data_IF_764976944086
#
_entry.id   IF_764976944086
#
_cell.length_a   1.000
_cell.length_b   1.000
_cell.length_c   1.000
_cell.angle_alpha   90.00
_cell.angle_beta   90.00
_cell.angle_gamma   90.00
#
_symmetry.space_group_name_H-M   'P 1'
#
loop_
_entity.id
_entity.type
_entity.pdbx_description
1 polymer ?
#
# COMPACT_ATOMS: atom_id res chain seq x y z
N UNK A 1 -2.54 -22.13 -5.63
CA UNK A 1 -2.16 -20.74 -4.88
C UNK A 1 -3.74 -20.13 -4.94
N UNK A 2 -4.24 -19.33 -3.83
CA UNK A 2 -5.26 -18.91 -3.84
C UNK A 2 -5.25 -17.27 -4.53
N UNK A 3 -6.06 -16.57 -5.21
CA UNK A 3 -5.72 -15.43 -5.49
C UNK A 3 -6.53 -14.69 -4.76
N UNK A 4 -5.71 -13.84 -4.21
CA UNK A 4 -6.49 -12.88 -2.84
C UNK A 4 -7.26 -11.33 -3.90
N UNK A 5 -6.44 -10.70 -4.97
CA UNK A 5 -6.69 -9.65 -5.64
C UNK A 5 -5.93 -9.74 -7.07
N UNK A 6 -6.83 -9.36 -7.72
CA UNK A 6 -6.75 -9.77 -9.85
C UNK A 6 -7.31 -8.79 -10.36
N UNK A 7 -6.42 -8.21 -11.69
CA UNK A 7 -6.93 -7.25 -12.57
C UNK A 7 -7.44 -8.32 -13.78
N UNK A 8 -8.35 -8.12 -14.53
CA UNK A 8 -8.55 -9.14 -15.62
C UNK A 8 -8.70 -8.00 -16.90
N UNK A 9 -7.54 -8.13 -17.94
CA UNK A 9 -8.10 -7.24 -19.47
C UNK A 9 -8.31 -5.80 -19.26
N UNK A 10 -8.30 -5.02 -17.54
CA UNK A 10 -8.17 -3.98 -17.48
C UNK A 10 -7.40 -3.14 -18.36
N UNK A 11 -8.52 -2.21 -18.74
CA UNK A 11 -7.63 -0.77 -19.49
C UNK A 11 -8.33 0.77 -18.83
N UNK A 12 -7.58 1.52 -18.62
CA UNK A 12 -7.96 3.32 -18.31
C UNK A 12 -7.27 3.70 -19.56
N UNK A 13 -8.68 4.55 -19.84
CA UNK A 13 -8.57 5.79 -20.89
C UNK A 13 -9.17 6.88 -20.17
N UNK A 14 -8.26 8.42 -20.50
CA UNK A 14 -8.99 9.46 -20.67
C UNK A 14 -8.60 10.29 -21.98
N UNK A 15 -9.62 10.51 -21.97
CA UNK A 15 -9.85 10.82 -23.33
C UNK A 15 -9.46 9.82 -24.62
N UNK A 16 -8.68 10.57 -25.07
CA UNK A 16 -7.58 9.67 -26.22
C UNK A 16 -6.16 9.30 -25.46
N UNK A 17 -6.24 9.67 -24.16
CA UNK A 17 -4.96 8.80 -23.70
C UNK A 17 -5.43 7.67 -22.28
N UNK A 18 -4.42 6.60 -23.25
CA UNK A 18 -4.54 5.15 -22.41
C UNK A 18 -3.92 5.15 -21.74
N UNK A 19 -4.31 5.17 -20.11
CA UNK A 19 -2.84 5.07 -19.20
C UNK A 19 -2.69 3.71 -18.84
N UNK A 20 -3.76 2.52 -19.10
CA UNK A 20 -3.40 1.46 -18.99
C UNK A 20 -4.24 0.44 -20.17
N UNK A 21 -3.40 -0.57 -20.62
CA UNK A 21 -4.29 -1.51 -22.11
C UNK A 21 -3.75 -2.81 -21.96
N UNK A 22 -4.68 -3.60 -21.74
CA UNK A 22 -5.16 -4.62 -21.19
C UNK A 22 -3.76 -5.45 -20.28
N UNK A 23 -4.23 -4.71 -19.18
CA UNK A 23 -3.12 -5.32 -17.24
C UNK A 23 -4.26 -6.48 -16.87
N UNK A 24 -3.68 -7.62 -17.07
CA UNK A 24 -4.33 -8.94 -16.24
C UNK A 24 -2.91 -8.99 -15.10
N UNK A 25 -3.35 -8.90 -14.23
CA UNK A 25 -2.01 -9.29 -12.80
C UNK A 25 -3.15 -9.71 -11.80
N UNK A 26 -2.82 -10.86 -10.87
CA UNK A 26 -3.19 -11.56 -9.61
C UNK A 26 -2.06 -11.29 -8.66
N UNK A 27 -2.72 -11.14 -7.19
CA UNK A 27 -1.89 -11.55 -5.83
C UNK A 27 -2.71 -12.45 -5.01
N UNK A 28 -1.29 -13.18 -5.47
CA UNK A 28 -1.60 -14.83 -4.58
C UNK A 28 -1.35 -14.49 -3.24
N UNK A 29 -2.19 -15.56 -2.27
CA UNK A 29 -1.97 -15.26 -0.68
C UNK A 29 -0.46 -15.45 -0.32
N UNK A 30 -0.33 -14.75 0.42
CA UNK A 30 1.54 -14.98 1.00
C UNK A 30 2.47 -14.07 0.39
N UNK A 31 1.88 -13.55 -1.01
CA UNK A 31 2.91 -12.95 -1.81
C UNK A 31 2.85 -11.37 -1.06
N UNK A 32 4.16 -10.97 -1.47
CA UNK A 32 4.72 -9.50 -1.26
C UNK A 32 4.90 -9.57 -3.12
N UNK A 33 4.00 -8.35 -3.60
CA UNK A 33 4.24 -8.18 -5.20
C UNK A 33 4.71 -6.82 -5.31
N UNK A 34 5.74 -6.74 -6.13
CA UNK A 34 5.97 -5.06 -6.19
C UNK A 34 5.70 -4.57 -7.81
N UNK A 35 5.06 -3.76 -7.86
CA UNK A 35 4.52 -2.52 -9.05
C UNK A 35 5.92 -1.89 -9.19
N UNK A 36 6.95 -2.17 -10.11
CA UNK A 36 7.78 -0.74 -10.91
C UNK A 36 7.41 -0.84 -11.96
N UNK A 37 8.44 0.35 -12.65
CA UNK A 37 8.36 0.72 -13.97
C UNK A 37 8.80 2.63 -13.67
N UNK A 38 8.56 3.31 -15.07
CA UNK A 38 9.43 4.59 -15.19
C UNK A 38 8.04 5.72 -14.59
N UNK A 39 8.20 6.48 -15.01
CA UNK A 39 7.24 7.53 -14.58
C UNK A 39 6.17 7.72 -15.54
N UNK A 40 4.86 7.59 -15.80
CA UNK A 40 4.23 7.56 -16.61
C UNK A 40 3.05 6.56 -16.90
N UNK A 41 4.20 5.29 -16.52
CA UNK A 41 3.92 3.63 -16.67
C UNK A 41 2.42 3.05 -16.16
N UNK A 42 1.88 4.18 -15.86
CA UNK A 42 0.62 3.75 -15.15
C UNK A 42 0.36 3.03 -13.55
N UNK A 43 1.51 2.96 -13.23
CA UNK A 43 1.52 2.63 -11.74
C UNK A 43 0.17 3.06 -10.95
N UNK A 44 0.37 4.13 -10.60
CA UNK A 44 -1.05 4.97 -9.66
C UNK A 44 -2.39 4.93 -10.29
N UNK A 45 -2.52 4.98 -11.08
CA UNK A 45 -3.74 4.27 -12.18
C UNK A 45 -4.40 3.25 -11.64
N UNK A 46 -3.00 2.04 -11.67
CA UNK A 46 -3.33 0.71 -11.38
C UNK A 46 -3.65 0.07 -9.74
N UNK A 47 -2.87 1.27 -9.09
CA UNK A 47 -3.35 1.06 -7.67
C UNK A 47 -4.69 1.86 -7.49
N UNK A 48 -5.03 3.01 -8.17
CA UNK A 48 -6.29 3.82 -8.20
C UNK A 48 -7.54 2.65 -8.52
N UNK A 49 -6.93 1.84 -9.10
CA UNK A 49 -8.35 0.95 -9.96
C UNK A 49 -8.46 -0.52 -8.84
N UNK A 50 -6.74 -1.00 -8.53
CA UNK A 50 -7.22 -1.98 -7.06
C UNK A 50 -8.00 -1.81 -6.23
N UNK A 51 -7.83 -0.24 -5.68
CA UNK A 51 -8.82 -0.03 -4.80
C UNK A 51 -9.84 0.97 -4.67
N UNK A 52 -10.42 0.72 -6.01
CA UNK A 52 -11.84 1.18 -6.50
C UNK A 52 -12.19 2.86 -6.41
N UNK A 53 -10.74 3.50 -6.15
CA UNK A 53 -10.30 4.99 -6.29
C UNK A 53 -11.19 4.97 -8.08
N UNK A 54 -10.41 4.13 -8.75
CA UNK A 54 -10.99 4.92 -10.12
C UNK A 54 -11.46 3.46 -10.62
N UNK A 55 -12.34 3.36 -11.88
CA UNK A 55 -13.66 2.56 -12.46
C UNK A 55 -12.70 2.33 -13.71
N UNK A 56 -12.58 1.26 -14.14
CA UNK A 56 -11.94 0.35 -15.35
C UNK A 56 -12.39 1.53 -16.56
N UNK A 57 -12.57 1.57 -17.67
CA UNK A 57 -12.84 1.95 -19.14
C UNK A 57 -13.25 0.34 -19.65
N UNK A 58 -12.80 -0.67 -19.96
CA UNK A 58 -12.62 -2.28 -20.14
C UNK A 58 -11.91 -3.04 -18.68
N UNK A 59 -12.46 -4.16 -18.98
CA UNK A 59 -11.62 -5.64 -17.74
C UNK A 59 -12.40 -4.98 -16.69
N UNK A 60 -12.42 -5.89 -15.60
CA UNK A 60 -12.46 -6.19 -14.05
C UNK A 60 -11.42 -5.79 -12.72
N UNK A 61 -12.06 -5.53 -11.83
CA UNK A 61 -10.77 -5.80 -10.85
C UNK A 61 -11.59 -6.79 -9.72
N UNK A 62 -11.08 -7.80 -9.04
CA UNK A 62 -11.77 -8.79 -8.30
C UNK A 62 -10.84 -8.97 -7.06
N UNK A 63 -11.20 -8.64 -5.76
CA UNK A 63 -11.55 -9.16 -4.50
C UNK A 63 -11.94 -9.95 -3.98
N UNK A 64 -10.77 -11.22 -3.65
CA UNK A 64 -11.39 -12.39 -2.98
C UNK A 64 -12.19 -12.82 -4.00
N UNK A 65 -11.95 -13.14 -5.26
CA UNK A 65 -13.13 -13.57 -6.52
C UNK A 65 -14.03 -12.30 -6.46
N UNK A 66 -14.56 -11.67 -6.05
CA UNK A 66 -15.76 -10.78 -6.20
C UNK A 66 -15.07 -9.87 -7.02
N UNK A 67 -15.94 -9.29 -7.90
CA UNK A 67 -16.01 -7.84 -8.35
C UNK A 67 -15.99 -6.40 -7.59
N UNK A 68 -15.35 -5.57 -7.96
CA UNK A 68 -14.93 -4.65 -6.88
C UNK A 68 -15.84 -3.61 -7.57
N UNK A 69 -16.78 -3.44 -8.85
CA UNK A 69 -17.35 -2.49 -9.72
C UNK A 69 -18.31 -2.01 -8.29
N UNK A 70 -18.42 -0.58 -8.48
CA UNK A 70 -18.98 -0.13 -8.16
C UNK A 70 -18.84 0.13 -6.12
N UNK A 71 -17.80 -0.73 -5.42
CA UNK A 71 -17.75 -0.45 -4.21
C UNK A 71 -16.39 0.34 -3.95
N UNK A 72 -16.59 1.33 -3.04
CA UNK A 72 -15.55 2.25 -3.10
C UNK A 72 -14.75 2.07 -1.67
N UNK A 73 -13.45 2.94 -1.88
CA UNK A 73 -12.27 2.88 -0.77
C UNK A 73 -13.01 2.43 0.52
N UNK A 74 -13.46 2.74 1.26
CA UNK A 74 -13.83 2.88 2.43
C UNK A 74 -14.49 1.35 2.57
N UNK A 75 -15.35 0.83 1.33
CA UNK A 75 -16.68 -0.44 2.13
C UNK A 75 -15.25 -1.44 1.09
N UNK A 76 -14.24 -1.14 0.41
CA UNK A 76 -13.49 -2.58 0.59
C UNK A 76 -12.45 -2.21 1.55
N UNK A 77 -12.14 -1.34 2.60
CA UNK A 77 -11.69 -1.00 3.93
C UNK A 77 -12.42 -2.28 4.49
N UNK A 78 -13.53 -2.18 4.68
CA UNK A 78 -14.44 -2.73 5.44
C UNK A 78 -14.40 -4.30 5.03
N UNK A 79 -14.22 -4.76 4.70
CA UNK A 79 -14.01 -6.09 3.35
C UNK A 79 -12.54 -6.24 3.71
N UNK A 80 -11.54 -5.94 4.19
CA UNK A 80 -10.30 -6.32 4.35
C UNK A 80 -9.46 -5.88 3.26
N UNK A 81 -9.56 -4.73 1.94
CA UNK A 81 -8.47 -4.27 1.28
C UNK A 81 -8.53 -2.65 1.94
N UNK A 82 -7.17 -2.91 2.20
CA UNK A 82 -6.70 -1.54 2.91
C UNK A 82 -5.56 -0.92 2.08
N UNK A 83 -5.39 1.19 1.50
CA UNK A 83 -4.06 1.20 1.14
C UNK A 83 -3.59 2.28 2.30
N UNK A 84 -2.22 2.03 2.16
CA UNK A 84 -1.32 3.33 2.87
C UNK A 84 -0.57 4.09 1.92
N UNK A 85 -1.14 5.59 1.73
CA UNK A 85 -1.26 6.55 0.40
C UNK A 85 0.53 6.84 0.19
N UNK A 86 0.84 7.50 -0.54
CA UNK A 86 2.26 8.11 -1.42
C UNK A 86 2.28 9.60 -0.52
N UNK A 87 1.23 10.27 -0.18
CA UNK A 87 0.99 11.44 0.36
C UNK A 87 0.66 11.24 1.70
N UNK A 88 0.87 11.19 3.02
CA UNK A 88 0.87 10.88 4.12
C UNK A 88 -0.34 11.68 4.45
N UNK A 89 -1.28 11.07 4.59
CA UNK A 89 -2.49 11.66 5.15
C UNK A 89 -2.91 11.58 6.58
N UNK A 90 -2.11 11.93 6.87
CA UNK A 90 -2.06 12.00 8.38
C UNK A 90 -2.73 13.27 8.73
N UNK A 91 -3.73 13.48 9.88
CA UNK A 91 -3.97 15.03 10.20
C UNK A 91 -2.93 15.62 10.98
N UNK A 92 -2.23 17.25 10.63
CA UNK A 92 -0.91 16.96 11.36
C UNK A 92 -1.45 17.38 12.92
N UNK A 93 -2.24 18.13 13.28
CA UNK A 93 -2.55 18.49 14.81
C UNK A 93 -3.29 17.71 15.15
N UNK A 94 -3.57 16.30 15.37
CA UNK A 94 -3.65 14.74 15.63
C UNK A 94 -2.37 14.55 16.36
N UNK A 95 -2.80 13.62 17.30
CA UNK A 95 -1.60 12.72 18.17
C UNK A 95 -1.71 11.83 17.14
N UNK A 96 -0.27 10.87 17.64
CA UNK A 96 -0.19 9.81 17.21
C UNK A 96 -0.99 8.87 17.46
N UNK A 97 -1.68 8.42 18.53
CA UNK A 97 -3.41 7.95 19.58
C UNK A 97 -4.24 8.68 18.74
N UNK A 98 -4.26 9.19 18.25
CA UNK A 98 -6.08 10.01 17.84
C UNK A 98 -6.01 9.81 16.09
N UNK A 99 -4.62 10.00 15.83
CA UNK A 99 -4.97 8.90 14.02
C UNK A 99 -5.04 7.84 14.21
N UNK A 100 -4.64 6.86 15.13
CA UNK A 100 -4.59 5.53 14.63
C UNK A 100 -6.63 5.48 15.42
N UNK A 101 -6.71 6.09 16.26
CA UNK A 101 -8.44 6.02 16.81
C UNK A 101 -9.00 6.10 15.97
N UNK A 102 -8.39 6.69 15.10
CA UNK A 102 -9.87 7.24 14.17
C UNK A 102 -9.73 6.05 12.84
N UNK A 103 -8.94 5.59 12.77
CA UNK A 103 -8.59 3.84 11.80
C UNK A 103 -9.33 3.10 12.44
N UNK A 104 -9.20 3.08 14.45
CA UNK A 104 -9.69 1.68 14.78
C UNK A 104 -11.64 2.11 14.96
N UNK A 105 -11.63 3.06 15.39
CA UNK A 105 -13.00 3.52 15.11
C UNK A 105 -13.81 3.02 14.03
N UNK A 106 -13.13 4.07 12.86
CA UNK A 106 -13.81 3.36 11.35
C UNK A 106 -13.90 1.98 10.89
N UNK A 107 -12.88 1.39 11.63
CA UNK A 107 -13.00 -0.29 11.34
C UNK A 107 -14.18 -1.15 12.57
N UNK A 108 -14.28 -0.45 13.45
CA UNK A 108 -15.46 -0.42 14.80
C UNK A 108 -16.96 -0.11 13.81
N UNK A 109 -16.97 0.70 12.99
CA UNK A 109 -18.14 1.12 12.82
C UNK A 109 -19.14 1.57 13.64
N UNK A 110 -18.07 2.29 15.07
CA UNK A 110 -18.70 3.40 15.83
C UNK A 110 -18.52 4.40 15.17
N UNK A 111 -18.34 5.10 14.17
CA UNK A 111 -18.55 6.28 14.18
C UNK A 111 -19.40 7.42 14.60
N UNK A 112 -20.25 7.05 14.96
CA UNK A 112 -21.43 8.08 16.03
C UNK A 112 -21.09 8.21 17.23
N UNK A 113 -19.72 7.88 18.13
CA UNK A 113 -19.12 7.56 18.93
C UNK A 113 -18.22 8.24 19.30
N UNK A 114 -17.83 9.36 17.84
CA UNK A 114 -16.54 10.30 17.91
C UNK A 114 -16.63 11.42 19.32
N UNK A 115 -17.97 11.78 19.82
CA UNK A 115 -17.78 12.79 20.46
C UNK A 115 -17.65 12.60 22.31
N UNK A 116 -17.55 11.29 22.44
CA UNK A 116 -17.11 10.70 23.59
C UNK A 116 -16.05 10.39 23.59
N UNK A 117 -15.09 10.65 24.63
CA UNK A 117 -13.65 10.81 24.66
C UNK A 117 -13.54 9.51 24.15
N UNK A 118 -13.03 9.06 22.97
CA UNK A 118 -12.02 8.10 22.25
C UNK A 118 -11.35 7.33 23.20
N UNK A 119 -11.07 7.94 24.19
CA UNK A 119 -9.55 6.76 24.98
C UNK A 119 -10.26 6.46 26.59
N UNK A 120 -11.94 6.63 26.51
CA UNK A 120 -12.61 5.70 27.88
C UNK A 120 -13.03 4.76 27.32
N UNK A 121 -12.85 4.39 25.70
CA UNK A 121 -13.07 2.71 25.86
C UNK A 121 -11.78 1.89 26.03
N UNK A 122 -11.73 1.22 26.72
CA UNK A 122 -10.50 0.46 26.97
C UNK A 122 -10.25 -0.72 25.79
N UNK A 123 -11.07 -1.06 25.05
CA UNK A 123 -10.82 -2.08 23.62
C UNK A 123 -10.10 -1.34 23.08
N UNK A 124 -10.33 0.54 22.38
CA UNK A 124 -10.11 1.04 21.66
C UNK A 124 -8.71 1.23 21.86
N UNK A 125 -8.12 1.39 23.07
CA UNK A 125 -7.11 2.37 24.09
C UNK A 125 -5.86 0.70 23.84
N UNK A 126 -6.20 -0.19 24.01
CA UNK A 126 -5.59 -1.04 24.11
C UNK A 126 -5.23 -1.48 22.57
N UNK A 127 -6.14 -1.73 21.77
CA UNK A 127 -5.83 -1.73 20.34
C UNK A 127 -4.54 -0.76 19.33
N UNK A 128 -5.13 0.43 19.87
CA UNK A 128 -4.49 2.03 19.61
C UNK A 128 -2.83 1.91 20.12
N UNK A 129 -2.41 1.73 21.32
CA UNK A 129 -1.08 0.64 22.08
C UNK A 129 -0.86 -0.36 21.45
N UNK A 130 -1.59 -1.54 20.98
CA UNK A 130 -1.12 -2.30 20.14
C UNK A 130 -0.20 -2.38 18.95
N UNK A 131 -1.61 -0.99 17.81
CA UNK A 131 -0.70 -0.80 16.75
C UNK A 131 0.59 -0.19 16.86
N UNK A 132 0.26 0.91 17.50
CA UNK A 132 1.45 2.07 17.83
C UNK A 132 2.62 1.02 18.35
N UNK A 133 2.49 0.13 19.17
CA UNK A 133 3.83 -1.00 19.74
C UNK A 133 4.49 -1.70 18.03
N UNK A 134 3.77 -2.36 17.36
CA UNK A 134 4.27 -2.98 16.48
C UNK A 134 5.00 -1.72 15.40
N UNK A 135 4.48 -1.04 15.36
CA UNK A 135 5.39 0.43 14.68
C UNK A 135 6.31 1.22 15.51
N UNK A 136 6.48 0.84 16.62
CA UNK A 136 7.62 1.58 17.01
C UNK A 136 7.63 2.73 17.63
N UNK A 137 5.89 3.09 17.68
CA UNK A 137 5.20 4.60 17.95
C UNK A 137 4.57 4.70 19.53
N UNK A 138 4.86 3.73 20.00
CA UNK A 138 4.45 3.46 21.74
C UNK A 138 4.94 4.70 22.30
N UNK A 139 6.01 5.43 22.42
CA UNK A 139 6.31 6.34 23.34
C UNK A 139 5.81 7.77 22.22
N UNK A 140 5.66 7.96 21.17
CA UNK A 140 5.33 8.86 20.40
C UNK A 140 3.59 9.00 20.59
N UNK A 141 2.92 8.09 21.65
CA UNK A 141 1.47 7.79 21.47
C UNK A 141 1.11 9.80 21.80
N UNK A 142 1.57 10.46 22.64
CA UNK A 142 0.73 11.57 22.68
C UNK A 142 1.37 12.65 22.10
N UNK A 143 2.36 12.38 20.96
CA UNK A 143 2.77 13.51 19.78
C UNK A 143 1.84 13.91 19.24
N UNK A 144 1.92 15.07 18.61
CA UNK A 144 0.87 16.03 18.10
C UNK A 144 1.77 15.04 16.17
N UNK A 145 1.39 14.83 15.26
CA UNK A 145 1.56 14.31 13.98
C UNK A 145 2.41 15.26 13.46
N UNK A 146 2.57 16.46 13.25
CA UNK A 146 3.38 17.30 12.56
C UNK A 146 4.77 17.40 13.30
N UNK A 147 4.89 16.82 14.75
CA UNK A 147 6.22 17.19 15.05
C UNK A 147 7.04 16.18 14.88
N UNK A 148 6.20 14.79 14.33
CA UNK A 148 7.49 13.54 13.80
C UNK A 148 8.05 13.95 13.17
N UNK A 149 9.12 13.00 13.07
CA UNK A 149 10.15 12.70 11.72
C UNK A 149 9.52 12.33 10.81
N UNK A 150 10.13 12.15 9.17
CA UNK A 150 9.20 11.98 8.14
C UNK A 150 9.25 10.68 8.38
N UNK A 151 10.35 9.59 8.80
CA UNK A 151 10.37 8.11 8.90
C UNK A 151 9.06 8.01 10.32
N UNK A 152 8.56 8.65 10.96
CA UNK A 152 7.74 8.25 12.15
C UNK A 152 6.27 8.55 11.84
N UNK A 153 6.13 9.40 10.14
CA UNK A 153 5.10 10.22 9.47
C UNK A 153 4.74 8.99 8.94
N UNK A 154 5.91 8.37 8.27
CA UNK A 154 5.39 6.80 7.31
C UNK A 154 5.02 5.91 8.07
N UNK A 155 5.28 5.64 9.23
CA UNK A 155 5.09 4.67 10.06
C UNK A 155 3.69 4.53 10.29
N UNK A 156 3.60 6.35 11.02
CA UNK A 156 1.75 6.41 11.26
C UNK A 156 0.46 6.31 10.56
N UNK A 157 1.20 6.69 9.11
CA UNK A 157 0.43 6.52 8.01
C UNK A 157 -0.03 4.92 7.84
N UNK A 158 1.44 4.18 7.76
CA UNK A 158 0.91 2.90 7.67
C UNK A 158 0.36 1.99 8.59
N UNK A 159 0.61 2.41 10.20
CA UNK A 159 -0.23 1.79 11.40
C UNK A 159 -1.56 2.13 10.86
N UNK A 160 -2.22 3.48 10.52
CA UNK A 160 -3.71 3.83 10.59
C UNK A 160 -4.44 2.44 9.50
N UNK A 161 -3.57 2.22 8.26
CA UNK A 161 -4.15 1.33 7.85
C UNK A 161 -3.91 -0.13 7.70
N UNK A 162 -2.89 -0.42 8.72
CA UNK A 162 -3.38 -1.59 9.56
C UNK A 162 -4.00 -1.84 11.15
N UNK A 163 -4.43 -0.46 11.17
CA UNK A 163 -6.00 -0.55 12.10
C UNK A 163 -6.79 -0.99 11.21
N UNK A 164 -7.02 -0.50 10.66
CA UNK A 164 -8.06 -1.45 9.90
C UNK A 164 -8.04 -2.87 9.65
N UNK A 165 -7.11 -3.91 9.92
CA UNK A 165 -7.24 -5.22 10.02
C UNK A 165 -7.48 -5.67 8.55
N UNK A 166 -6.03 -5.35 7.79
CA UNK A 166 -6.84 -5.29 6.54
C UNK A 166 -5.97 -6.78 5.98
N UNK A 167 -6.95 -7.84 4.63
CA UNK A 167 -6.06 -9.04 4.38
C UNK A 167 -5.29 -8.83 3.57
N UNK A 168 -5.65 -7.76 2.55
CA UNK A 168 -4.22 -7.35 1.45
C UNK A 168 -4.32 -5.59 1.35
N UNK A 169 -2.85 -5.41 1.79
CA UNK A 169 -2.35 -3.90 2.13
C UNK A 169 -1.61 -3.33 0.72
N UNK A 170 -1.93 -2.08 0.23
CA UNK A 170 -1.23 -1.76 -1.18
C UNK A 170 -0.75 -0.40 0.14
N UNK A 171 0.63 -0.97 -0.58
CA UNK A 171 1.70 0.26 0.04
C UNK A 171 1.98 0.92 -1.07
N UNK A 172 2.11 2.20 -1.21
CA UNK A 172 2.46 3.28 -2.31
C UNK A 172 3.74 3.88 -1.47
N UNK A 173 4.67 3.73 -2.26
CA UNK A 173 5.96 4.52 -1.76
C UNK A 173 6.43 4.69 -0.09
N UNK A 174 6.11 3.35 0.19
CA UNK A 174 6.25 3.76 1.86
C UNK A 174 7.26 4.43 2.74
N UNK A 175 8.34 4.58 1.90
CA UNK A 175 9.85 4.56 1.78
C UNK A 175 10.19 6.18 1.23
N UNK A 176 9.44 6.68 0.36
CA UNK A 176 10.06 8.17 -0.01
C UNK A 176 9.87 8.93 0.74
N UNK A 177 10.90 9.89 0.63
CA UNK A 177 11.37 11.05 1.62
C UNK A 177 12.12 10.80 2.71
N UNK A 178 12.41 9.46 2.90
CA UNK A 178 13.46 8.44 4.15
C UNK A 178 14.56 8.46 3.32
N UNK A 179 15.43 8.43 4.32
CA UNK A 179 17.41 8.71 4.15
C UNK A 179 17.15 7.39 3.97
N UNK A 180 18.65 6.75 2.99
CA UNK A 180 18.80 5.55 2.58
C UNK A 180 18.68 4.31 3.27
N UNK A 181 19.86 5.06 4.93
CA UNK A 181 19.66 3.96 5.76
C UNK A 181 18.53 3.49 6.73
N UNK A 182 17.46 4.27 6.24
CA UNK A 182 16.36 4.01 7.30
C UNK A 182 15.51 3.39 6.74
N UNK A 183 15.61 2.74 5.47
CA UNK A 183 14.83 3.21 4.28
C UNK A 183 14.43 0.72 4.45
N UNK A 184 15.50 0.30 4.82
CA UNK A 184 15.47 -0.83 5.19
C UNK A 184 15.19 -1.40 6.52
N UNK A 185 14.94 -0.66 7.75
CA UNK A 185 14.40 -0.49 8.73
C UNK A 185 12.66 -0.01 8.51
N UNK A 186 12.39 0.50 7.81
CA UNK A 186 11.13 0.79 7.73
C UNK A 186 10.38 -0.05 7.27
N UNK A 187 11.19 -1.34 6.24
CA UNK A 187 10.41 -2.18 5.12
C UNK A 187 10.62 -3.17 6.41
N UNK A 188 11.40 -3.66 6.74
CA UNK A 188 11.28 -4.97 7.99
C UNK A 188 10.18 -4.37 9.16
N UNK A 189 9.97 -3.47 9.10
CA UNK A 189 8.98 -3.09 10.34
C UNK A 189 7.42 -3.06 9.95
N UNK A 190 7.46 -2.68 8.24
CA UNK A 190 6.16 -3.06 7.50
C UNK A 190 6.02 -4.60 7.23
N UNK A 191 6.84 -5.23 7.41
CA UNK A 191 6.47 -7.04 6.69
C UNK A 191 6.12 -7.74 8.27
N UNK A 192 7.37 -7.06 9.05
CA UNK A 192 6.78 -8.05 10.83
C UNK A 192 5.27 -7.23 11.25
N UNK A 193 5.16 -6.16 11.10
CA UNK A 193 3.69 -5.43 11.11
C UNK A 193 2.61 -6.64 10.45
N UNK A 194 2.71 -6.66 8.82
CA UNK A 194 1.58 -7.49 8.01
C UNK A 194 1.81 -9.27 8.43
N UNK A 195 3.07 -9.61 9.09
CA UNK A 195 2.67 -11.16 9.37
C UNK A 195 2.06 -11.08 10.91
N UNK A 196 2.11 -10.19 11.95
CA UNK A 196 1.37 -9.92 12.91
C UNK A 196 0.39 -9.80 12.92
N UNK A 197 -0.16 -9.03 12.01
CA UNK A 197 -1.32 -8.33 11.69
C UNK A 197 -2.06 -9.95 10.93
N UNK A 198 -1.83 -11.20 10.56
CA UNK A 198 -2.39 -12.08 9.56
C UNK A 198 -2.44 -11.10 8.08
N UNK A 199 -1.83 -9.83 7.45
CA UNK A 199 -2.06 -9.82 6.32
C UNK A 199 -1.70 -10.90 5.42
N UNK A 200 -2.76 -11.00 4.21
CA UNK A 200 -2.54 -12.56 3.64
C UNK A 200 -2.15 -11.86 2.12
N UNK A 201 -1.52 -10.81 1.89
CA UNK A 201 -1.10 -10.22 0.48
C UNK A 201 -0.34 -8.97 0.85
N UNK A 202 0.57 -8.67 -0.20
CA UNK A 202 1.26 -7.20 0.26
C UNK A 202 1.33 -6.69 -1.29
N UNK A 203 0.67 -5.60 -2.01
CA UNK A 203 1.20 -4.65 -2.86
C UNK A 203 1.75 -3.68 -2.84
N UNK A 204 3.25 -3.48 -3.45
CA UNK A 204 4.59 -2.38 -3.00
C UNK A 204 4.37 -2.02 -4.29
N UNK A 205 4.33 -0.48 -4.55
CA UNK A 205 4.88 0.51 -5.31
C UNK A 205 6.37 0.87 -4.48
N UNK A 206 6.95 0.67 -5.25
CA UNK A 206 8.32 1.27 -4.71
C UNK A 206 9.38 1.56 -6.23
N UNK A 207 10.37 2.54 -6.34
CA UNK A 207 11.51 2.78 -6.94
C UNK A 207 12.79 2.42 -6.41
N UNK A 208 13.25 2.11 -5.55
CA UNK A 208 14.25 1.58 -5.05
C UNK A 208 14.38 0.11 -5.17
N UNK A 209 15.29 0.07 -6.55
CA UNK A 209 15.26 -1.31 -7.29
C UNK A 209 15.90 -2.36 -5.90
N UNK A 210 16.83 -1.45 -4.69
CA UNK A 210 17.57 -2.42 -3.55
C UNK A 210 16.36 -2.79 -2.73
N UNK A 211 15.59 -2.46 -2.31
CA UNK A 211 14.09 -2.73 -1.63
C UNK A 211 13.53 -3.35 -2.52
N UNK A 212 13.33 -3.39 -3.91
CA UNK A 212 12.32 -4.60 -4.78
C UNK A 212 13.60 -6.05 -4.69
N UNK A 213 14.40 -5.79 -4.82
CA UNK A 213 15.07 -7.24 -4.53
C UNK A 213 15.06 -7.74 -3.51
N UNK A 214 14.69 -6.99 -2.41
CA UNK A 214 15.55 -7.41 -1.17
C UNK A 214 14.07 -8.06 -0.29
N UNK A 215 13.34 -7.74 -0.71
CA UNK A 215 11.67 -7.90 -0.15
C UNK A 215 10.38 -8.31 -1.13
N UNK A 216 10.96 -8.57 -2.18
CA UNK A 216 9.89 -9.31 -3.28
C UNK A 216 9.72 -10.63 -3.18
N UNK A 217 8.19 -10.93 -3.25
CA UNK A 217 8.35 -12.48 -4.33
C UNK A 217 8.41 -12.21 -5.70
N UNK A 218 7.94 -11.22 -5.50
CA UNK A 218 7.24 -11.34 -7.41
C UNK A 218 7.37 -9.63 -8.08
N UNK A 219 7.71 -9.44 -9.39
CA UNK A 219 7.80 -8.41 -9.84
C UNK A 219 6.89 -7.95 -10.67
N UNK A 220 6.29 -6.78 -10.81
CA UNK A 220 5.15 -6.78 -12.07
C UNK A 220 5.73 -5.46 -12.21
N UNK A 221 6.26 -5.61 -13.44
CA UNK A 221 6.71 -4.22 -14.56
C UNK A 221 5.72 -3.55 -15.37
N UNK A 222 5.49 -2.28 -15.10
CA UNK A 222 5.07 -1.80 -16.29
C UNK A 222 5.53 -0.64 -16.67
N UNK A 223 5.15 -0.65 -18.20
CA UNK A 223 5.91 0.44 -19.23
C UNK A 223 4.91 0.93 -20.59
N UNK A 224 4.64 1.98 -20.65
CA UNK A 224 3.35 2.75 -21.72
C UNK A 224 2.23 2.27 -21.47
N UNK A 225 1.25 1.90 -20.13
CA UNK A 225 0.68 1.58 -19.83
C UNK A 225 0.36 -0.20 -19.56
N UNK A 226 0.99 -0.96 -20.45
CA UNK A 226 1.27 -2.21 -20.25
C UNK A 226 2.21 -2.89 -19.35
N UNK A 227 1.85 -4.43 -18.99
CA UNK A 227 2.74 -5.17 -18.02
C UNK A 227 3.86 -5.61 -19.34
N UNK A 228 5.14 -5.14 -18.82
CA UNK A 228 6.35 -5.63 -18.95
C UNK A 228 7.02 -6.79 -19.09
N UNK A 229 6.93 -7.13 -17.72
CA UNK A 229 7.04 -8.48 -17.27
C UNK A 229 5.93 -8.62 -16.00
N UNK A 230 6.26 -9.61 -15.40
CA UNK A 230 5.86 -10.64 -14.46
C UNK A 230 6.53 -11.43 -13.98
N UNK A 231 7.47 -11.58 -12.98
CA UNK A 231 9.01 -12.58 -12.93
C UNK A 231 9.16 -12.15 -11.39
N UNK A 232 9.80 -13.70 -10.79
CA UNK A 232 10.58 -13.73 -9.77
C UNK A 232 11.72 -12.68 -9.42
N UNK A 233 12.25 -11.92 -8.62
CA UNK A 233 13.55 -10.90 -8.21
C UNK A 233 14.76 -11.67 -8.85
N UNK A 234 14.92 -12.74 -8.86
CA UNK A 234 15.94 -13.43 -9.78
C UNK A 234 16.31 -13.27 -10.83
N UNK A 235 15.19 -13.80 -11.71
CA UNK A 235 14.59 -13.50 -12.79
C UNK A 235 15.00 -12.23 -13.20
N UNK A 236 14.04 -11.52 -13.02
CA UNK A 236 13.86 -10.13 -13.32
C UNK A 236 15.28 -8.70 -13.72
N UNK A 237 16.19 -9.41 -12.55
CA UNK A 237 17.31 -8.62 -12.34
C UNK A 237 18.44 -9.27 -12.96
N UNK A 238 18.16 -10.36 -13.95
CA UNK A 238 19.01 -10.77 -14.50
C UNK A 238 19.10 -10.57 -15.64
N UNK A 239 18.04 -9.84 -16.26
CA UNK A 239 17.61 -9.29 -17.68
C UNK A 239 18.11 -7.88 -17.71
N UNK A 240 19.14 -7.42 -18.41
CA UNK A 240 19.59 -6.11 -18.25
C UNK A 240 18.45 -4.90 -19.27
N UNK A 241 17.50 -5.77 -20.00
CA UNK A 241 16.69 -4.81 -20.68
C UNK A 241 15.63 -4.54 -20.06
N UNK A 242 15.26 -5.40 -18.83
CA UNK A 242 13.87 -4.65 -18.14
C UNK A 242 14.57 -3.75 -17.36
N UNK A 243 15.79 -3.72 -16.71
CA UNK A 243 16.29 -2.60 -15.85
C UNK A 243 16.60 -1.72 -16.11
N UNK A 244 17.02 -1.64 -17.78
CA UNK A 244 17.32 -0.56 -18.40
C UNK A 244 15.75 0.64 -18.82
N UNK A 245 14.70 -0.33 -18.98
CA UNK A 245 13.13 -0.16 -19.29
C UNK A 245 12.90 0.76 -18.36
N UNK A 246 13.12 -0.08 -16.76
CA UNK A 246 12.73 0.41 -15.22
C UNK A 246 13.12 1.30 -14.82
N UNK A 247 14.64 1.91 -14.55
CA UNK A 247 15.34 2.28 -14.03
C UNK A 247 15.27 3.42 -15.28
N UNK A 248 15.47 3.16 -16.16
CA UNK A 248 16.09 4.58 -17.32
C UNK A 248 17.61 4.04 -17.46
N UNK A 249 18.19 4.65 -18.65
CA UNK A 249 19.06 4.10 -19.28
C UNK A 249 20.45 5.22 -17.69
N UNK A 250 21.29 4.48 -17.05
CA UNK A 250 22.16 4.65 -16.63
C UNK A 250 22.94 5.60 -16.92
N UNK A 251 22.69 7.23 -16.89
CA UNK A 251 23.95 8.04 -17.83
C UNK A 251 25.45 7.92 -16.83
N UNK A 252 25.83 7.02 -17.87
CA UNK A 252 27.40 6.88 -17.35
C UNK A 252 27.80 8.86 -17.86
N UNK A 253 27.89 8.81 -16.08
CA UNK A 253 29.38 10.11 -15.90
C UNK A 253 30.94 9.89 -15.90
#
# INVERSE_FOLDING_TARGET
MTVLLETRNVSKSYGAFRALDDVSIGIAQGELVSVVGPNGAGKTTLVNLLTGLLKPTAGEVLFMGKSIAGIGPVELADHGLARAFQLIQIFPQLTVAETIAAAVVSRQKKRWRLLSRLTADKAIDARIREVAGVFGLRHRLDTVAAALSQGEKKLLDVASAFALDPKVILLDEPTSGVSTADKHGIMKTLIAAAERAGVQGIVLVEHDMDLVAAYSHRIVALSEGKVLADLPPGRFFADPGLIETVIGKRRAY
#
